data_IF_947245484798
#
_entry.id   IF_947245484798
#
_cell.length_a   1.000
_cell.length_b   1.000
_cell.length_c   1.000
_cell.angle_alpha   90.00
_cell.angle_beta   90.00
_cell.angle_gamma   90.00
#
_symmetry.space_group_name_H-M   'P 1'
#
loop_
_entity.id
_entity.type
_entity.pdbx_description
1 polymer ?
#
# COMPACT_ATOMS: atom_id res chain seq x y z
N UNK A 1 -40.90 -15.57 -1.01
CA UNK A 1 -40.36 -14.59 -0.88
C UNK A 1 -38.87 -14.65 -0.76
N UNK A 2 -38.30 -13.30 -1.78
CA UNK A 2 -37.33 -12.95 -2.58
C UNK A 2 -36.30 -12.64 -0.69
N UNK A 3 -35.57 -13.99 -0.45
CA UNK A 3 -34.57 -13.72 0.62
C UNK A 3 -33.99 -12.14 0.25
N UNK A 4 -33.71 -11.35 1.16
CA UNK A 4 -33.52 -9.40 0.83
C UNK A 4 -31.89 -10.02 0.99
N UNK A 5 -31.15 -9.34 0.04
CA UNK A 5 -29.62 -10.23 -0.59
C UNK A 5 -28.76 -8.96 0.20
N UNK A 6 -28.40 -9.62 1.69
CA UNK A 6 -27.70 -8.65 2.74
C UNK A 6 -26.28 -7.59 1.35
N UNK A 7 -26.65 -6.85 1.74
CA UNK A 7 -25.58 -6.45 0.78
C UNK A 7 -24.60 -6.02 2.06
N UNK A 8 -23.31 -6.53 1.84
CA UNK A 8 -22.17 -6.74 2.85
C UNK A 8 -21.55 -5.14 2.69
N UNK A 9 -21.06 -4.83 3.95
CA UNK A 9 -20.74 -3.39 4.03
C UNK A 9 -19.89 -3.02 3.19
N UNK A 10 -19.59 -2.46 2.35
CA UNK A 10 -17.92 -1.92 1.93
C UNK A 10 -17.52 -0.81 2.41
N UNK A 11 -16.54 -0.47 2.49
CA UNK A 11 -15.55 0.14 3.64
C UNK A 11 -14.50 1.10 2.44
N UNK A 12 -14.18 2.29 2.87
CA UNK A 12 -13.10 3.33 2.15
C UNK A 12 -11.71 2.45 2.31
N UNK A 13 -10.72 2.35 1.00
CA UNK A 13 -9.40 2.27 1.31
C UNK A 13 -8.70 2.27 2.42
N UNK A 14 -8.40 3.47 2.52
CA UNK A 14 -7.83 4.29 3.57
C UNK A 14 -7.90 3.86 4.40
N UNK A 15 -9.44 3.09 5.35
CA UNK A 15 -9.78 2.87 6.95
C UNK A 15 -8.97 1.29 6.80
N UNK A 16 -8.62 0.93 6.03
CA UNK A 16 -8.18 -0.88 6.08
C UNK A 16 -8.86 -1.30 6.97
N UNK A 17 -10.05 -1.45 7.22
CA UNK A 17 -11.08 -2.14 7.95
C UNK A 17 -11.43 -3.30 7.62
N UNK A 18 -11.56 -4.06 5.87
CA UNK A 18 -11.45 -5.02 5.33
C UNK A 18 -10.27 -5.82 6.17
N UNK A 19 -8.75 -5.44 6.08
CA UNK A 19 -8.06 -5.95 6.18
C UNK A 19 -7.35 -6.25 7.75
N UNK A 20 -7.89 -5.36 8.90
CA UNK A 20 -7.85 -5.61 10.25
C UNK A 20 -9.27 -6.94 10.52
N UNK A 21 -10.36 -6.93 10.31
CA UNK A 21 -11.64 -7.84 10.05
C UNK A 21 -11.05 -8.78 10.17
N UNK A 22 -10.24 -8.83 8.97
CA UNK A 22 -9.71 -10.61 8.27
C UNK A 22 -8.39 -10.46 9.04
N UNK A 23 -7.96 -9.96 9.63
CA UNK A 23 -6.26 -10.08 9.94
C UNK A 23 -5.21 -10.68 8.65
N UNK A 24 -5.59 -9.88 7.76
CA UNK A 24 -5.10 -9.98 6.28
C UNK A 24 -3.65 -9.59 6.29
N UNK A 25 -2.59 -10.12 5.79
CA UNK A 25 -1.35 -9.50 5.81
C UNK A 25 -0.39 -10.13 4.32
N UNK A 26 -1.12 -10.25 3.29
CA UNK A 26 -0.96 -11.13 2.38
C UNK A 26 -0.22 -10.22 1.84
N UNK A 27 -0.69 -8.58 1.32
CA UNK A 27 -0.01 -7.60 0.53
C UNK A 27 1.67 -7.45 1.14
N UNK A 28 1.74 -8.09 2.59
CA UNK A 28 3.09 -7.61 3.57
C UNK A 28 4.15 -8.72 2.59
N UNK A 29 3.92 -9.99 2.42
CA UNK A 29 4.38 -11.06 1.46
C UNK A 29 4.95 -10.67 0.35
N UNK A 30 6.34 -11.06 0.18
CA UNK A 30 7.76 -10.52 -0.66
C UNK A 30 7.09 -8.87 -1.51
N UNK A 31 6.68 -7.94 -0.34
CA UNK A 31 5.99 -6.85 -1.11
C UNK A 31 7.08 -6.00 -1.54
N UNK A 32 6.91 -5.28 -2.84
CA UNK A 32 7.57 -4.56 -3.28
C UNK A 32 6.82 -2.72 -2.98
N UNK A 33 6.73 -2.54 -2.29
CA UNK A 33 5.71 -1.38 -2.10
C UNK A 33 6.50 -0.11 -2.16
N UNK A 34 6.40 0.94 -3.09
CA UNK A 34 7.25 1.89 -3.54
C UNK A 34 7.14 2.85 -1.81
N UNK A 35 7.98 3.84 -1.79
CA UNK A 35 8.17 4.90 -0.52
C UNK A 35 8.70 5.67 -0.93
N UNK A 36 7.74 7.05 -1.43
CA UNK A 36 8.05 8.65 -1.19
C UNK A 36 8.79 9.42 -0.12
N UNK A 37 9.39 10.07 -0.31
CA UNK A 37 9.90 11.16 0.51
C UNK A 37 9.34 11.26 1.93
N UNK A 38 8.08 11.55 1.69
CA UNK A 38 7.25 11.84 2.43
C UNK A 38 7.03 10.55 3.29
N UNK A 39 6.81 9.05 2.91
CA UNK A 39 6.54 7.76 3.45
C UNK A 39 7.94 8.00 4.59
N UNK A 40 9.13 8.03 4.02
CA UNK A 40 10.32 7.65 4.84
C UNK A 40 10.50 9.03 5.39
N UNK A 41 10.27 9.85 5.57
CA UNK A 41 10.25 10.74 6.13
C UNK A 41 9.35 10.98 7.59
N UNK A 42 8.10 10.09 7.32
CA UNK A 42 7.06 9.86 8.51
C UNK A 42 7.48 8.86 9.77
N UNK A 43 7.65 7.75 9.14
CA UNK A 43 8.86 5.99 9.45
C UNK A 43 9.62 6.67 10.53
N UNK A 44 10.70 7.52 9.99
CA UNK A 44 11.97 8.01 10.37
C UNK A 44 11.29 8.52 11.53
N UNK A 45 10.45 9.58 11.67
CA UNK A 45 9.46 9.83 12.73
C UNK A 45 9.13 8.94 14.08
N UNK A 46 8.73 8.02 13.77
CA UNK A 46 8.79 7.13 14.63
C UNK A 46 10.04 6.66 15.44
N UNK A 47 11.10 6.89 15.13
CA UNK A 47 12.42 6.17 15.62
C UNK A 47 13.25 5.07 14.84
N UNK A 48 12.43 4.93 13.72
CA UNK A 48 13.27 3.79 12.75
C UNK A 48 14.29 4.39 12.46
N UNK A 49 15.46 3.66 11.79
CA UNK A 49 16.57 4.31 11.23
C UNK A 49 15.97 3.71 9.83
N UNK A 50 16.97 4.52 8.29
CA UNK A 50 16.39 4.59 7.19
C UNK A 50 17.04 3.12 6.72
N UNK A 51 18.30 2.63 7.02
CA UNK A 51 18.33 1.22 6.78
C UNK A 51 17.89 0.02 7.06
N UNK A 52 17.12 0.24 8.26
CA UNK A 52 16.03 -0.84 8.80
C UNK A 52 14.92 -1.02 8.28
N UNK A 53 14.37 -0.03 7.40
CA UNK A 53 12.99 -0.24 6.66
C UNK A 53 12.99 0.15 5.34
N UNK A 54 14.02 0.50 4.34
CA UNK A 54 13.68 1.07 3.41
C UNK A 54 15.41 0.90 2.52
N UNK A 55 14.96 0.45 0.93
CA UNK A 55 16.07 -0.24 0.36
C UNK A 55 16.10 0.74 -0.89
N UNK A 56 16.94 0.94 -1.49
CA UNK A 56 17.14 2.15 -2.87
C UNK A 56 17.15 1.17 -4.01
N UNK A 57 16.47 0.81 -4.76
CA UNK A 57 16.44 -0.27 -6.25
C UNK A 57 16.50 0.77 -7.71
N UNK A 58 16.58 0.21 -8.64
CA UNK A 58 16.28 1.15 -9.76
C UNK A 58 15.29 2.32 -9.81
N UNK A 59 14.34 1.39 -9.93
CA UNK A 59 13.20 2.19 -9.74
C UNK A 59 12.62 2.97 -8.27
N UNK A 60 13.35 3.10 -7.42
CA UNK A 60 13.81 4.27 -6.39
C UNK A 60 13.79 3.41 -4.80
N UNK A 61 13.02 4.36 -3.80
CA UNK A 61 13.30 3.80 -2.78
C UNK A 61 12.02 2.24 -2.22
N UNK A 62 12.12 1.15 -1.52
CA UNK A 62 11.26 0.64 -1.48
C UNK A 62 10.85 -0.10 0.04
N UNK A 63 9.90 -0.56 0.84
CA UNK A 63 10.00 -1.34 1.58
C UNK A 63 11.00 -2.33 1.83
N UNK A 64 11.45 -2.66 2.59
CA UNK A 64 12.49 -3.46 3.13
C UNK A 64 11.68 -5.01 3.27
N UNK A 65 12.01 -6.22 3.12
CA UNK A 65 11.96 -7.48 3.12
C UNK A 65 13.08 -8.09 4.17
N UNK A 66 12.49 -8.90 5.14
CA UNK A 66 13.31 -9.55 5.63
C UNK A 66 12.42 -11.02 5.92
N UNK A 67 13.47 -11.95 5.30
CA UNK A 67 12.63 -13.47 5.06
C UNK A 67 11.71 -13.34 4.26
N UNK A 68 11.59 -12.84 2.80
CA UNK A 68 10.84 -12.57 2.04
C UNK A 68 9.25 -11.87 2.77
N UNK A 69 8.84 -11.05 4.00
CA UNK A 69 8.20 -10.71 4.63
C UNK A 69 8.64 -8.85 4.79
N UNK A 70 7.58 -8.02 4.66
CA UNK A 70 8.29 -6.77 4.89
C UNK A 70 8.56 -6.76 6.61
N UNK A 71 9.55 -5.50 6.73
CA UNK A 71 10.20 -5.61 7.83
C UNK A 71 9.36 -5.46 8.38
N UNK A 72 8.35 -4.76 9.09
CA UNK A 72 7.02 -4.20 10.08
C UNK A 72 6.16 -5.30 9.88
N UNK A 73 6.23 -6.68 9.29
CA UNK A 73 5.15 -7.39 9.64
C UNK A 73 5.80 -8.48 10.93
N UNK A 74 4.47 -8.25 11.94
CA UNK A 74 4.77 -9.20 13.33
C UNK A 74 4.08 -10.45 12.95
N UNK A 75 3.80 -11.33 13.98
CA UNK A 75 2.42 -12.01 14.71
C UNK A 75 1.33 -11.40 14.57
N UNK A 76 1.20 -10.14 15.25
CA UNK A 76 -0.01 -9.38 15.39
C UNK A 76 -0.60 -8.25 14.10
N UNK A 77 0.58 -9.02 12.94
CA UNK A 77 0.36 -7.81 11.56
C UNK A 77 1.39 -6.57 11.30
N UNK A 78 0.72 -5.88 10.71
CA UNK A 78 1.79 -4.50 10.85
C UNK A 78 1.93 -3.74 11.84
N UNK A 79 3.29 -3.61 12.36
CA UNK A 79 3.55 -2.85 13.51
C UNK A 79 3.31 -1.21 13.39
N UNK A 80 3.73 -0.69 11.89
CA UNK A 80 3.51 0.79 11.54
C UNK A 80 1.77 0.99 10.87
N UNK A 81 0.73 -0.02 11.41
CA UNK A 81 -0.47 -0.03 10.27
C UNK A 81 -0.89 1.65 10.60
N UNK A 82 -1.03 2.14 11.56
CA UNK A 82 -1.49 3.90 11.43
C UNK A 82 -1.18 4.60 10.55
N UNK A 83 0.34 4.36 10.22
CA UNK A 83 1.48 5.21 9.33
C UNK A 83 2.25 4.53 8.59
N UNK A 84 1.66 3.63 8.06
CA UNK A 84 1.87 2.63 6.80
C UNK A 84 1.97 4.10 5.53
N UNK A 85 2.82 3.16 4.49
CA UNK A 85 3.17 4.10 3.61
C UNK A 85 1.68 4.20 2.23
N UNK A 86 1.76 5.64 1.58
CA UNK A 86 0.48 5.68 1.03
C UNK A 86 0.15 4.83 0.26
N UNK A 87 0.91 4.05 -0.72
CA UNK A 87 1.03 2.85 -1.61
C UNK A 87 0.18 1.51 -0.72
N UNK A 88 0.41 1.63 0.78
CA UNK A 88 -0.41 0.42 1.54
C UNK A 88 -1.98 1.33 1.69
N UNK A 89 -1.78 2.10 2.03
CA UNK A 89 -3.27 2.94 2.37
C UNK A 89 -3.87 2.72 1.13
N UNK A 90 -3.61 2.76 -0.26
CA UNK A 90 -4.26 2.50 -1.47
C UNK A 90 -4.78 0.94 -1.76
N UNK A 91 -3.74 0.14 -1.30
CA UNK A 91 -4.30 -0.92 -1.71
C UNK A 91 -5.80 -2.00 -0.80
N UNK A 92 -6.23 -2.66 -1.71
CA UNK A 92 -5.94 -3.08 -2.71
C UNK A 92 -6.06 -2.24 -4.16
N UNK A 93 -5.76 -1.05 -4.34
CA UNK A 93 -6.14 -0.23 -5.54
C UNK A 93 -4.69 -0.20 -6.29
N UNK A 94 -4.61 -0.48 -7.39
CA UNK A 94 -3.71 -0.55 -7.80
C UNK A 94 -3.72 0.01 -9.51
N UNK A 95 -2.37 0.53 -10.30
CA UNK A 95 -2.22 0.83 -11.61
C UNK A 95 -1.88 -0.32 -12.25
N UNK A 96 -2.69 -1.15 -13.55
CA UNK A 96 -2.00 -1.96 -14.15
C UNK A 96 -1.70 -1.09 -15.37
N UNK A 97 -0.24 -1.26 -15.56
CA UNK A 97 0.67 -1.01 -16.75
C UNK A 97 0.14 -1.59 -17.82
N UNK A 98 -0.18 -2.94 -17.82
CA UNK A 98 -0.12 -3.36 -19.17
C UNK A 98 -1.40 -2.81 -20.03
N UNK A 99 -3.13 -2.13 -18.47
CA UNK A 99 -3.83 -2.13 -19.29
C UNK A 99 -3.82 -0.22 -19.44
N UNK A 100 -3.29 0.35 -18.86
CA UNK A 100 -2.95 1.54 -18.36
C UNK A 100 -4.53 2.17 -17.37
N UNK A 101 -4.63 1.24 -16.70
CA UNK A 101 -6.05 1.46 -15.86
C UNK A 101 -5.67 1.12 -14.57
N UNK A 102 -6.65 1.86 -13.76
CA UNK A 102 -6.66 1.85 -12.38
C UNK A 102 -7.77 0.32 -11.95
N UNK A 103 -7.32 -0.73 -11.57
CA UNK A 103 -7.85 -1.87 -11.02
C UNK A 103 -7.91 -2.40 -9.27
N UNK A 104 -8.68 -3.11 -8.99
CA UNK A 104 -8.20 -3.62 -7.96
C UNK A 104 -7.13 -4.97 -8.00
N UNK A 105 -6.14 -5.53 -7.05
CA UNK A 105 -5.57 -6.07 -7.38
C UNK A 105 -6.13 -7.09 -7.11
N UNK A 106 -5.86 -8.96 -7.89
CA UNK A 106 -6.28 -10.03 -7.67
C UNK A 106 -5.81 -10.64 -6.65
N UNK A 107 -4.55 -10.26 -6.02
CA UNK A 107 -4.02 -10.75 -4.73
C UNK A 107 -5.17 -10.54 -3.88
N UNK A 108 -5.47 -9.58 -3.35
CA UNK A 108 -6.55 -9.30 -2.47
C UNK A 108 -7.63 -10.13 -2.61
N UNK A 109 -7.87 -10.81 -1.63
CA UNK A 109 -8.78 -11.91 -1.32
C UNK A 109 -10.41 -11.00 -0.87
N UNK A 110 -10.32 -10.12 -0.36
CA UNK A 110 -11.42 -8.88 0.26
C UNK A 110 -12.00 -7.89 -0.57
N UNK A 111 -11.34 -7.57 -1.94
CA UNK A 111 -11.75 -6.85 -2.69
C UNK A 111 -13.02 -5.99 -2.87
N UNK A 112 -13.84 -6.96 -3.08
CA UNK A 112 -15.33 -6.48 -2.62
C UNK A 112 -15.90 -6.24 -1.44
N UNK A 113 -15.46 -5.99 -0.54
CA UNK A 113 -15.38 -5.13 0.46
C UNK A 113 -14.95 -3.65 1.22
N UNK A 114 -14.09 -3.32 -0.18
CA UNK A 114 -13.57 -2.12 -0.52
C UNK A 114 -14.74 -1.12 -1.58
N UNK A 115 -14.97 -0.05 -1.43
CA UNK A 115 -14.98 0.98 -1.68
C UNK A 115 -14.16 1.75 -2.58
N UNK A 116 -14.06 1.75 -3.94
CA UNK A 116 -13.10 2.74 -4.60
C UNK A 116 -14.08 4.01 -4.89
N UNK A 117 -13.18 5.06 -4.94
CA UNK A 117 -14.29 6.54 -5.07
C UNK A 117 -12.97 7.08 -6.04
N UNK A 118 -13.73 7.96 -6.83
CA UNK A 118 -12.43 9.16 -7.98
C UNK A 118 -11.12 9.64 -7.20
N UNK A 119 -11.35 10.19 -5.95
CA UNK A 119 -10.46 10.63 -4.70
C UNK A 119 -9.40 9.53 -4.67
N UNK A 120 -10.47 7.74 -4.34
CA UNK A 120 -8.79 7.27 -4.21
C UNK A 120 -8.11 6.92 -5.43
N UNK A 121 -8.63 7.40 -6.87
CA UNK A 121 -8.31 6.59 -8.05
C UNK A 121 -7.01 8.28 -8.03
N UNK A 122 -7.22 9.22 -7.66
CA UNK A 122 -6.89 10.20 -8.01
C UNK A 122 -5.41 10.52 -6.79
N UNK A 123 -5.81 9.83 -5.82
CA UNK A 123 -4.54 9.74 -4.46
C UNK A 123 -3.57 8.83 -4.97
N UNK A 124 -3.85 7.42 -6.05
CA UNK A 124 -2.94 6.90 -6.62
C UNK A 124 -2.51 7.27 -7.45
N UNK A 125 -2.75 7.70 -8.79
CA UNK A 125 -2.26 8.60 -9.64
C UNK A 125 -1.07 9.33 -8.66
N UNK A 126 -1.26 10.86 -7.99
CA UNK A 126 -0.99 11.66 -7.29
C UNK A 126 0.24 11.08 -7.10
N UNK A 127 0.48 9.51 -6.51
CA UNK A 127 1.36 9.13 -5.40
C UNK A 127 2.46 8.52 -6.83
N UNK A 128 2.13 8.00 -8.29
CA UNK A 128 2.88 7.38 -8.91
C UNK A 128 3.77 8.70 -9.25
N UNK A 129 3.10 9.32 -9.71
CA UNK A 129 3.61 10.91 -10.12
C UNK A 129 4.48 11.37 -9.30
N UNK A 130 4.43 11.65 -8.18
CA UNK A 130 5.23 11.90 -6.63
C UNK A 130 6.81 11.07 -6.78
N UNK A 131 6.07 9.52 -6.84
CA UNK A 131 7.57 8.71 -6.77
C UNK A 131 8.35 8.67 -8.32
N UNK A 132 7.72 8.79 -9.59
CA UNK A 132 8.81 8.88 -10.70
C UNK A 132 9.30 10.40 -10.35
N UNK A 133 8.79 11.57 -10.06
CA UNK A 133 9.67 12.67 -10.00
C UNK A 133 10.45 12.44 -9.25
N UNK A 134 10.55 12.25 -7.82
CA UNK A 134 11.54 11.62 -7.05
C UNK A 134 12.70 10.90 -7.24
N UNK A 135 12.18 9.48 -8.03
CA UNK A 135 13.04 8.56 -8.52
C UNK A 135 14.05 9.51 -9.99
N UNK A 136 14.01 10.28 -10.64
CA UNK A 136 14.40 11.39 -11.38
C UNK A 136 15.37 12.35 -10.84
N UNK A 137 14.76 13.18 -9.74
CA UNK A 137 15.64 13.63 -9.07
C UNK A 137 16.79 13.02 -8.17
N UNK A 138 17.18 11.55 -8.07
CA UNK A 138 17.88 10.99 -7.35
C UNK A 138 18.77 10.36 -8.12
N UNK A 139 19.01 10.42 -9.43
CA UNK A 139 19.30 9.64 -10.38
C UNK A 139 20.12 11.42 -11.16
N UNK A 140 20.27 12.34 -10.44
CA UNK A 140 20.85 13.55 -11.36
C UNK A 140 21.89 14.00 -10.21
N UNK A 141 21.63 13.29 -8.73
CA UNK A 141 22.62 13.84 -7.56
C UNK A 141 23.47 12.74 -7.26
#
# INVERSE_FOLDING_TARGET
MKIGNSMSKRYPLKSGIPCMKHRCNLCCIETKMPLSRSDMRRILKLGYNLKDFAVKIAEGWQLKNRSGRCVFLSEEGCEIYPYRPEGCRSYPLVYDETSGTVKFDDVCPYTDEFKMTENDIQRLINLLVQLEKERREADTS
#
